data_IF_713500457455
#
_entry.id   IF_713500457455
#
_cell.length_a   1.000
_cell.length_b   1.000
_cell.length_c   1.000
_cell.angle_alpha   90.00
_cell.angle_beta   90.00
_cell.angle_gamma   90.00
#
_symmetry.space_group_name_H-M   'P 1'
#
loop_
_entity.id
_entity.type
_entity.pdbx_description
1 polymer ?
#
# COMPACT_ATOMS: atom_id res chain seq x y z
N UNK A 1 5.75 -19.26 -6.12
CA UNK A 1 4.97 -17.77 -7.18
C UNK A 1 3.80 -17.41 -6.96
N UNK A 2 3.68 -16.76 -6.16
CA UNK A 2 2.43 -16.28 -5.89
C UNK A 2 2.32 -14.47 -5.17
N UNK A 3 3.55 -13.90 -5.56
CA UNK A 3 4.62 -13.35 -4.58
C UNK A 3 4.51 -11.95 -5.16
N UNK A 4 3.25 -11.32 -5.88
CA UNK A 4 2.63 -10.43 -6.29
C UNK A 4 1.57 -9.29 -5.64
N UNK A 5 1.62 -9.50 -4.11
CA UNK A 5 0.89 -9.08 -3.23
C UNK A 5 0.39 -7.64 -3.48
N UNK A 6 -0.35 -7.61 -4.53
CA UNK A 6 -0.96 -6.30 -4.76
C UNK A 6 -1.67 -5.61 -4.11
N UNK A 7 -1.99 -4.29 -3.98
CA UNK A 7 -2.28 -3.40 -2.50
C UNK A 7 -3.00 -2.14 -3.50
N UNK A 8 -4.62 -1.68 -3.32
CA UNK A 8 -4.94 -0.59 -3.99
C UNK A 8 -4.90 0.03 -2.94
N UNK A 9 -4.96 1.99 -2.42
CA UNK A 9 -5.17 2.34 -1.93
C UNK A 9 -6.04 3.73 -2.47
N UNK A 10 -7.08 4.30 -1.38
CA UNK A 10 -8.11 5.35 -1.84
C UNK A 10 -7.28 6.42 -3.08
N UNK A 11 -8.18 6.79 -3.80
CA UNK A 11 -7.41 7.33 -5.16
C UNK A 11 -7.20 9.02 -4.10
N UNK A 12 -6.19 9.53 -4.44
CA UNK A 12 -5.68 10.84 -4.39
C UNK A 12 -4.93 10.74 -2.78
N UNK A 13 -4.77 9.57 -2.19
CA UNK A 13 -3.98 8.86 -1.02
C UNK A 13 -2.49 8.63 -1.65
N UNK A 14 -2.20 7.98 -2.42
CA UNK A 14 -1.40 7.20 -2.87
C UNK A 14 0.13 7.84 -2.57
N UNK A 15 0.07 8.89 -3.34
CA UNK A 15 1.97 9.94 -2.98
C UNK A 15 1.95 9.78 -1.54
N UNK A 16 1.22 9.82 -0.70
CA UNK A 16 1.41 10.22 0.80
C UNK A 16 1.52 9.14 1.83
N UNK A 17 0.60 8.20 1.53
CA UNK A 17 1.24 6.64 2.11
C UNK A 17 2.57 5.91 1.57
N UNK A 18 2.48 5.98 0.37
CA UNK A 18 3.72 5.26 0.00
C UNK A 18 4.72 5.87 0.11
N UNK A 19 4.76 7.28 0.50
CA UNK A 19 6.47 7.82 1.13
C UNK A 19 6.14 7.13 2.60
N UNK A 20 4.85 7.35 3.28
CA UNK A 20 5.19 7.16 4.64
C UNK A 20 5.51 5.55 4.88
N UNK A 21 4.99 4.61 3.93
CA UNK A 21 5.49 3.55 4.17
C UNK A 21 6.91 3.17 3.96
N UNK A 22 7.63 3.96 3.04
CA UNK A 22 8.71 3.67 2.70
C UNK A 22 9.60 3.99 3.97
N UNK A 23 9.83 5.55 4.30
CA UNK A 23 10.28 6.60 5.47
C UNK A 23 9.97 5.43 6.64
N UNK A 24 9.03 4.46 7.24
CA UNK A 24 8.91 4.04 8.14
C UNK A 24 9.40 2.41 8.37
N UNK A 25 9.53 1.60 6.98
CA UNK A 25 10.03 0.96 6.75
C UNK A 25 11.96 1.36 7.04
N UNK A 26 12.57 2.23 6.31
CA UNK A 26 13.89 2.73 6.90
C UNK A 26 14.05 2.77 8.25
N UNK A 27 13.19 3.33 8.49
CA UNK A 27 13.04 4.22 9.98
C UNK A 27 13.43 2.60 10.96
N UNK A 28 12.64 1.46 10.81
CA UNK A 28 12.08 0.71 11.57
C UNK A 28 13.56 -0.67 10.81
N UNK A 29 13.94 -0.20 10.22
CA UNK A 29 15.59 -1.55 9.26
C UNK A 29 14.43 -2.53 8.86
N UNK A 30 13.53 -2.54 8.64
CA UNK A 30 12.38 -3.45 7.79
C UNK A 30 12.24 -2.81 6.23
N UNK A 31 12.70 -4.37 6.15
CA UNK A 31 13.03 -4.87 4.62
C UNK A 31 11.59 -4.53 3.99
N UNK A 32 11.48 -3.60 3.54
CA UNK A 32 9.71 -2.81 2.45
C UNK A 32 10.22 -1.67 1.81
N UNK A 33 9.53 -1.83 0.34
CA UNK A 33 9.59 -0.90 -0.75
C UNK A 33 8.54 -1.06 -1.17
N UNK A 34 7.59 0.03 -1.53
CA UNK A 34 6.62 0.04 -1.93
C UNK A 34 6.75 1.31 -3.41
N UNK A 35 5.89 0.94 -4.36
CA UNK A 35 5.70 1.92 -5.55
C UNK A 35 4.31 1.94 -5.80
N UNK A 36 3.81 3.26 -6.08
CA UNK A 36 2.92 3.15 -7.15
C UNK A 36 2.61 3.20 -8.64
N UNK A 37 1.83 2.39 -9.17
CA UNK A 37 2.08 1.92 -10.11
C UNK A 37 1.53 2.77 -11.29
N UNK A 38 0.57 3.92 -11.03
CA UNK A 38 -0.25 4.60 -12.01
C UNK A 38 -0.94 4.33 -12.31
N UNK A 39 -1.57 3.34 -11.82
CA UNK A 39 -2.64 2.48 -12.65
C UNK A 39 -3.67 2.14 -10.99
N UNK A 40 -5.24 2.47 -11.82
CA UNK A 40 -6.31 2.89 -10.57
C UNK A 40 -7.36 1.70 -11.52
N UNK A 41 -8.13 1.21 -9.64
CA UNK A 41 -9.35 0.57 -10.11
C UNK A 41 -10.13 0.85 -9.31
N UNK A 42 -11.21 0.97 -10.52
CA UNK A 42 -12.54 1.55 -9.98
C UNK A 42 -13.34 0.49 -9.46
N UNK A 43 -14.05 0.54 -8.27
CA UNK A 43 -14.97 -0.65 -7.49
C UNK A 43 -16.35 0.38 -7.92
N UNK A 44 -17.57 -0.70 -7.85
CA UNK A 44 -19.05 -0.65 -7.88
C UNK A 44 -19.40 0.37 -6.90
N UNK A 45 -18.79 -0.11 -5.43
CA UNK A 45 -19.22 0.73 -4.26
C UNK A 45 -18.66 0.73 -3.62
N UNK A 46 -17.14 1.14 -3.74
CA UNK A 46 -15.76 1.24 -2.43
C UNK A 46 -15.04 2.30 -3.37
N UNK A 47 -15.41 3.35 -4.13
CA UNK A 47 -14.50 3.56 -4.70
C UNK A 47 -13.46 3.36 -6.10
N UNK A 48 -12.42 4.40 -5.95
CA UNK A 48 -11.29 4.29 -6.82
C UNK A 48 -10.29 4.30 -6.06
N UNK A 49 -9.28 3.28 -6.16
CA UNK A 49 -8.11 2.43 -5.18
C UNK A 49 -6.90 2.95 -6.89
N UNK A 50 -5.86 3.90 -6.61
CA UNK A 50 -4.49 3.60 -6.70
C UNK A 50 -3.17 2.17 -6.58
N UNK A 51 -3.07 1.62 -7.31
CA UNK A 51 -2.67 0.04 -7.24
C UNK A 51 -0.90 0.65 -7.02
N UNK A 52 -0.43 0.00 -6.29
CA UNK A 52 0.83 0.09 -6.11
C UNK A 52 1.71 -1.68 -5.63
N UNK A 53 2.93 -1.99 -6.04
CA UNK A 53 3.94 -2.82 -5.78
C UNK A 53 4.17 -2.39 -4.33
N UNK A 54 4.33 -3.48 -3.70
CA UNK A 54 5.57 -3.76 -2.81
C UNK A 54 6.64 -4.75 -2.60
N UNK A 55 7.87 -5.01 -2.84
CA UNK A 55 9.02 -5.39 -2.50
C UNK A 55 9.19 -5.99 -0.46
N UNK A 56 9.15 -6.76 -0.27
CA UNK A 56 9.72 -7.29 1.50
C UNK A 56 9.31 -8.88 1.88
N UNK A 57 9.14 -8.72 3.06
CA UNK A 57 8.67 -9.92 3.72
C UNK A 57 6.93 -9.62 4.04
N UNK A 58 6.04 -10.52 3.00
CA UNK A 58 5.10 -11.00 3.20
C UNK A 58 3.80 -10.18 4.46
N UNK A 59 4.14 -10.99 6.09
CA UNK A 59 3.50 -10.77 6.80
C UNK A 59 3.92 -9.02 7.56
N UNK A 60 4.77 -8.88 7.35
CA UNK A 60 5.74 -7.47 7.48
C UNK A 60 5.08 -6.47 6.88
N UNK A 61 5.02 -6.76 5.50
CA UNK A 61 4.71 -5.96 4.43
C UNK A 61 2.71 -5.41 4.64
N UNK A 62 1.74 -6.65 5.03
CA UNK A 62 0.53 -6.84 5.50
C UNK A 62 0.14 -5.84 6.60
N UNK A 63 1.12 -6.25 7.54
CA UNK A 63 0.85 -5.29 8.83
C UNK A 63 1.17 -3.89 8.69
N UNK A 64 2.01 -3.20 7.96
CA UNK A 64 2.66 -2.34 7.60
C UNK A 64 1.76 -1.35 6.94
N UNK A 65 0.78 -2.07 5.82
CA UNK A 65 -0.16 -1.26 5.04
C UNK A 65 -1.22 -0.92 6.00
N UNK A 66 -1.61 -1.93 6.81
CA UNK A 66 -2.85 -1.94 7.61
C UNK A 66 -2.77 -0.78 8.21
N UNK A 67 -1.38 -0.66 8.96
CA UNK A 67 -1.23 0.20 9.91
C UNK A 67 -0.84 1.64 9.16
N UNK A 68 -0.39 2.19 8.14
CA UNK A 68 -0.61 2.90 7.27
C UNK A 68 -2.23 3.24 7.01
N UNK A 69 -3.22 2.69 6.64
CA UNK A 69 -4.56 2.57 6.39
C UNK A 69 -5.43 3.13 7.48
N UNK A 70 -4.67 2.48 8.97
CA UNK A 70 -5.36 3.19 10.23
C UNK A 70 -4.52 4.39 10.37
N UNK A 71 -3.66 4.78 10.34
CA UNK A 71 -2.73 6.03 10.45
C UNK A 71 -3.65 7.26 9.56
N UNK A 72 -3.63 6.93 8.54
CA UNK A 72 -3.90 8.07 6.92
C UNK A 72 -5.51 7.63 7.38
N UNK A 73 -6.05 7.01 7.52
CA UNK A 73 -7.66 7.13 7.92
C UNK A 73 -8.35 6.77 5.87
N UNK A 74 -7.43 5.64 5.37
CA UNK A 74 -7.78 5.84 4.22
C UNK A 74 -8.61 4.19 3.87
N UNK A 75 -9.05 4.11 2.79
CA UNK A 75 -9.54 2.65 2.11
C UNK A 75 -8.16 1.68 1.71
N UNK A 76 -8.23 0.74 1.88
CA UNK A 76 -7.19 0.00 1.26
C UNK A 76 -7.79 -1.91 0.21
N UNK A 77 -7.21 -1.72 -0.72
CA UNK A 77 -7.74 -3.13 -1.06
C UNK A 77 -6.52 -4.16 -1.18
N UNK A 78 -6.89 -5.60 -1.17
CA UNK A 78 -5.66 -6.34 -1.36
C UNK A 78 -6.11 -7.20 -2.81
N UNK A 79 -5.58 -7.16 -3.80
CA UNK A 79 -5.25 -8.62 -4.80
C UNK A 79 -4.75 -9.96 -4.70
#
# INVERSE_FOLDING_TARGET
>A
MRDSETFGIEKGRGEEVIAWLNEHAKTQKIKLEARLYGYTISTKNFGDFEMFSWIGDVQVARKLIIKASKRFKVKVIEG
#
